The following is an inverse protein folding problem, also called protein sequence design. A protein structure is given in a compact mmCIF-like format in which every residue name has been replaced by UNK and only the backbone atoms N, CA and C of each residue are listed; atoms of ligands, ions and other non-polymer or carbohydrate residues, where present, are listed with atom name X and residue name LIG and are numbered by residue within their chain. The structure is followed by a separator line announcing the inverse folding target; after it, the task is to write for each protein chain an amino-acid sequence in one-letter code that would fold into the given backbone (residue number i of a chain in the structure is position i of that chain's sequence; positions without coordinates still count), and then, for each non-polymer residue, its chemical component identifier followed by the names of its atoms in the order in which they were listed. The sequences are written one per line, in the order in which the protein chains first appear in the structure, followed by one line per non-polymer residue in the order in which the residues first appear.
data_IF_929824654981
#
_entry.id   IF_929824654981
#
_cell.length_a   1.000
_cell.length_b   1.000
_cell.length_c   1.000
_cell.angle_alpha   90.00
_cell.angle_beta   90.00
_cell.angle_gamma   90.00
#
_symmetry.space_group_name_H-M   'P 1'
#
loop_
_entity.id
_entity.type
_entity.pdbx_description
1 polymer ?
#
# COMPACT_ATOMS: atom_id res chain seq x y z
N UNK A 1 27.69 28.78 10.46
CA UNK A 1 27.86 27.42 10.02
C UNK A 1 26.65 26.60 10.58
N UNK A 2 25.63 26.16 10.23
CA UNK A 2 24.85 25.47 10.96
C UNK A 2 25.04 23.99 11.60
N UNK A 3 24.71 23.56 13.10
CA UNK A 3 24.85 23.00 13.70
C UNK A 3 25.36 21.56 13.07
N UNK A 4 25.70 20.59 12.73
CA UNK A 4 25.49 19.54 11.89
C UNK A 4 25.31 18.68 13.57
N UNK A 5 24.75 18.76 14.47
CA UNK A 5 24.19 18.09 15.28
C UNK A 5 22.47 18.16 15.46
N UNK A 6 22.26 19.53 15.11
CA UNK A 6 20.74 19.62 14.64
C UNK A 6 20.11 18.16 13.86
N UNK A 7 19.81 17.41 15.05
CA UNK A 7 18.66 16.13 14.54
C UNK A 7 17.80 17.06 13.32
N UNK A 8 17.02 16.12 12.46
CA UNK A 8 16.11 16.56 11.47
C UNK A 8 15.07 17.21 12.32
N UNK A 9 14.81 18.90 12.22
CA UNK A 9 13.53 19.75 12.59
C UNK A 9 12.80 18.68 12.33
N UNK A 10 11.84 18.59 13.68
CA UNK A 10 10.62 17.39 13.23
C UNK A 10 9.32 18.85 12.92
N UNK A 11 9.09 18.85 11.57
CA UNK A 11 8.66 19.13 10.76
C UNK A 11 7.06 18.91 11.09
N UNK A 12 6.32 19.59 11.62
CA UNK A 12 5.08 19.53 12.27
C UNK A 12 4.11 18.48 11.42
N UNK A 13 4.22 17.51 11.33
CA UNK A 13 3.16 16.50 10.77
C UNK A 13 1.55 16.65 10.55
N UNK A 14 1.25 16.63 9.13
CA UNK A 14 -0.20 17.67 9.34
C UNK A 14 -1.00 16.48 10.10
N UNK A 15 -1.83 17.15 11.18
CA UNK A 15 -2.94 16.55 11.00
C UNK A 15 -4.20 16.67 10.48
N UNK A 16 -5.37 15.12 10.26
CA UNK A 16 -6.75 15.65 9.69
C UNK A 16 -7.42 16.50 11.26
N UNK A 17 -8.42 17.52 10.37
CA UNK A 17 -9.46 18.46 11.76
C UNK A 17 -10.45 17.29 11.87
N UNK A 18 -11.10 17.23 12.97
CA UNK A 18 -12.06 16.71 13.47
C UNK A 18 -13.18 16.30 12.72
N UNK A 19 -13.53 16.90 11.57
CA UNK A 19 -14.79 16.59 10.95
C UNK A 19 -13.96 15.40 9.88
N UNK A 20 -12.91 15.85 9.20
CA UNK A 20 -12.26 14.80 8.06
C UNK A 20 -11.94 13.59 9.33
N UNK A 21 -11.62 13.74 10.25
CA UNK A 21 -11.38 12.37 10.98
C UNK A 21 -12.71 11.61 11.51
N UNK A 22 -13.89 11.94 11.26
CA UNK A 22 -15.02 11.88 11.77
C UNK A 22 -15.60 11.13 10.57
N UNK A 23 -15.47 11.51 9.04
CA UNK A 23 -15.75 11.42 7.71
C UNK A 23 -14.70 10.15 7.29
N UNK A 24 -13.44 9.73 7.84
CA UNK A 24 -12.94 8.96 7.40
C UNK A 24 -13.00 7.81 8.56
N UNK A 25 -13.80 8.13 9.80
CA UNK A 25 -13.74 6.70 10.45
C UNK A 25 -15.40 6.47 10.17
N UNK A 26 -16.29 7.50 10.13
CA UNK A 26 -17.55 6.57 9.21
C UNK A 26 -17.23 5.91 7.99
N UNK A 27 -16.45 6.41 6.91
CA UNK A 27 -16.53 5.64 5.83
C UNK A 27 -15.83 4.04 5.65
N UNK A 28 -15.18 3.90 6.89
CA UNK A 28 -14.63 2.30 7.23
C UNK A 28 -15.66 2.27 8.23
N UNK A 29 -16.63 2.50 8.73
CA UNK A 29 -17.64 1.77 10.15
C UNK A 29 -17.19 1.80 11.22
N UNK A 30 -15.72 2.31 11.92
CA UNK A 30 -15.03 2.29 12.35
C UNK A 30 -13.90 0.78 12.68
N UNK A 31 -14.19 0.06 11.15
CA UNK A 31 -13.33 -1.15 11.09
C UNK A 31 -11.49 -0.73 10.77
N UNK A 32 -11.09 -0.99 10.89
CA UNK A 32 -9.47 -1.48 10.89
C UNK A 32 -9.59 -1.47 9.32
N UNK A 33 -8.82 -0.57 8.02
CA UNK A 33 -8.97 -0.94 6.75
C UNK A 33 -8.26 -2.37 6.27
N UNK A 34 -7.37 -2.52 7.41
CA UNK A 34 -6.53 -3.76 6.88
C UNK A 34 -6.82 -5.37 7.99
N UNK A 35 -7.19 -5.46 8.97
CA UNK A 35 -7.54 -6.67 9.52
C UNK A 35 -8.43 -6.28 9.96
N UNK A 36 -9.94 -5.58 9.02
CA UNK A 36 -11.09 -5.51 9.38
C UNK A 36 -12.00 -5.65 11.26
N UNK A 37 -10.86 -5.67 12.00
CA UNK A 37 -11.48 -5.71 13.27
C UNK A 37 -12.20 -4.17 13.74
N UNK A 38 -13.53 -4.24 13.88
CA UNK A 38 -13.83 -3.32 14.75
C UNK A 38 -13.12 -2.42 15.97
N UNK A 39 -12.85 -0.88 15.91
CA UNK A 39 -12.26 0.08 16.34
C UNK A 39 -13.26 0.70 17.60
N UNK A 40 -13.10 0.77 18.59
CA UNK A 40 -13.65 1.73 19.70
C UNK A 40 -13.14 3.12 18.92
N UNK A 41 -13.91 4.15 19.14
CA UNK A 41 -13.87 5.46 18.65
C UNK A 41 -12.36 5.89 19.21
N UNK A 42 -11.75 5.69 20.34
CA UNK A 42 -10.50 6.00 21.12
C UNK A 42 -9.51 5.20 20.61
N UNK A 43 -9.56 4.14 19.98
CA UNK A 43 -8.68 3.17 19.50
C UNK A 43 -8.39 3.29 17.48
N UNK A 44 -9.66 4.01 17.74
CA UNK A 44 -9.38 4.30 16.00
C UNK A 44 -8.46 5.30 15.78
N UNK A 45 -7.02 4.92 15.13
CA UNK A 45 -6.07 5.96 14.68
C UNK A 45 -6.40 6.14 12.85
N UNK A 46 -6.41 7.27 13.12
CA UNK A 46 -6.28 7.72 10.99
C UNK A 46 -5.42 8.16 10.57
N UNK A 47 -4.63 7.30 9.92
CA UNK A 47 -2.99 7.78 9.05
C UNK A 47 -3.81 8.70 7.92
N UNK A 48 -2.46 9.62 7.02
CA UNK A 48 -2.18 9.71 6.27
C UNK A 48 -1.94 8.95 5.36
N UNK A 49 -2.85 8.81 3.89
CA UNK A 49 -1.86 8.06 2.94
C UNK A 49 -0.60 8.61 2.22
N UNK A 50 -0.80 9.78 1.79
CA UNK A 50 0.64 10.23 1.56
C UNK A 50 0.43 11.62 2.37
N UNK A 51 1.36 11.16 3.59
CA UNK A 51 2.00 12.15 4.72
C UNK A 51 2.89 13.71 3.82
N UNK A 52 2.79 14.45 4.33
CA UNK A 52 4.12 15.75 4.05
C UNK A 52 5.12 15.77 4.78
N UNK A 53 5.26 15.40 6.19
CA UNK A 53 6.71 15.09 6.80
C UNK A 53 7.96 14.42 5.74
N UNK A 54 7.50 13.72 4.87
CA UNK A 54 8.25 13.32 3.67
C UNK A 54 8.22 14.91 2.22
N UNK A 55 9.00 14.45 1.59
CA UNK A 55 9.41 14.77 -0.15
C UNK A 55 8.40 14.62 -0.87
N UNK A 56 7.42 14.15 -0.33
CA UNK A 56 6.13 12.46 -1.17
C UNK A 56 4.97 13.56 -2.07
N UNK A 57 4.85 14.39 -1.72
CA UNK A 57 3.56 15.10 -2.24
C UNK A 57 4.15 15.76 -3.44
N UNK A 58 4.94 16.95 -2.94
CA UNK A 58 5.31 18.05 -4.13
C UNK A 58 6.19 16.82 -5.41
N UNK A 59 6.68 16.03 -5.11
CA UNK A 59 7.26 14.87 -5.93
C UNK A 59 6.82 14.61 -6.92
N UNK A 60 5.10 13.85 -6.19
CA UNK A 60 4.57 12.93 -6.68
C UNK A 60 3.56 13.73 -7.99
N UNK A 61 3.60 15.06 -7.46
CA UNK A 61 2.96 15.69 -8.32
C UNK A 61 4.00 16.06 -9.51
N UNK A 62 4.62 16.05 -9.45
CA UNK A 62 5.94 16.68 -10.49
C UNK A 62 6.42 15.70 -11.37
N UNK A 63 6.24 14.21 -10.57
CA UNK A 63 6.57 12.91 -11.50
C UNK A 63 5.26 12.68 -12.15
N UNK A 64 3.62 13.30 -12.11
CA UNK A 64 2.21 13.26 -12.50
C UNK A 64 2.14 11.87 -12.15
N UNK A 65 1.97 11.31 -10.91
CA UNK A 65 1.74 10.17 -10.17
C UNK A 65 0.56 10.63 -9.55
N UNK A 66 0.05 11.84 -8.74
CA UNK A 66 -0.95 12.78 -8.62
C UNK A 66 -1.10 13.92 -9.41
N UNK A 67 -2.81 14.45 -8.88
CA UNK A 67 -3.32 15.50 -9.77
C UNK A 67 -2.46 16.62 -9.65
N UNK A 68 -2.37 17.75 -9.90
CA UNK A 68 -2.58 19.51 -9.34
C UNK A 68 -3.80 19.66 -8.34
N UNK A 69 -3.55 19.84 -7.65
CA UNK A 69 -4.71 20.34 -6.48
C UNK A 69 -5.28 18.90 -5.60
N UNK A 70 -4.54 17.95 -5.33
CA UNK A 70 -4.95 16.79 -4.73
C UNK A 70 -4.87 17.07 -3.13
N UNK A 71 -5.86 17.03 -2.51
CA UNK A 71 -6.11 17.39 -1.31
C UNK A 71 -5.64 17.10 -0.27
N UNK A 72 -4.37 16.59 0.58
CA UNK A 72 -3.70 15.90 1.36
C UNK A 72 -4.86 16.15 2.66
N UNK A 73 -5.05 17.46 2.70
CA UNK A 73 -6.15 17.07 4.33
C UNK A 73 -7.53 16.46 4.17
N UNK A 74 -7.78 15.53 3.12
CA UNK A 74 -9.44 15.10 2.96
C UNK A 74 -9.28 13.75 2.98
N UNK A 75 -10.83 13.48 3.68
CA UNK A 75 -11.06 11.72 3.66
C UNK A 75 -10.05 11.23 2.83
N UNK A 76 -10.46 11.33 1.43
CA UNK A 76 -9.85 10.43 0.21
C UNK A 76 -8.47 10.14 0.57
N UNK A 77 -7.55 11.21 1.30
CA UNK A 77 -6.44 10.65 1.65
C UNK A 77 -6.14 9.88 2.96
N UNK A 78 -7.17 9.33 3.51
CA UNK A 78 -6.95 8.59 5.04
C UNK A 78 -7.62 7.49 4.96
N UNK A 79 -7.13 6.73 5.82
CA UNK A 79 -7.40 5.46 6.21
C UNK A 79 -7.72 5.27 7.59
N UNK A 80 -8.62 4.04 8.02
CA UNK A 80 -8.66 3.95 9.49
C UNK A 80 -7.60 2.25 9.90
N UNK A 81 -6.73 2.55 10.75
CA UNK A 81 -5.81 1.42 11.32
C UNK A 81 -5.51 1.62 12.73
N UNK A 82 -4.85 0.24 13.19
CA UNK A 82 -4.48 -0.37 14.37
C UNK A 82 -2.68 -0.22 14.41
N UNK A 83 -2.34 0.72 14.42
CA UNK A 83 -1.24 1.73 14.26
C UNK A 83 0.05 0.89 13.61
N UNK A 84 0.51 -0.47 12.61
CA UNK A 84 0.72 -0.78 12.40
C UNK A 84 1.72 -0.14 10.97
N UNK A 85 1.10 0.78 10.72
CA UNK A 85 1.41 1.91 8.95
C UNK A 85 2.70 2.69 9.78
N UNK A 86 3.03 2.76 11.11
CA UNK A 86 3.84 3.57 11.81
C UNK A 86 4.16 3.28 12.30
N UNK A 87 5.65 2.37 12.16
CA UNK A 87 6.78 2.71 11.62
C UNK A 87 7.42 2.40 9.98
N UNK A 88 6.42 2.34 9.00
CA UNK A 88 6.52 2.18 7.94
C UNK A 88 7.79 0.55 7.59
N UNK A 89 7.10 -0.40 8.32
CA UNK A 89 7.19 -1.85 8.31
C UNK A 89 6.37 -2.43 7.48
N UNK A 90 5.47 -1.80 6.87
CA UNK A 90 4.21 -2.38 5.51
C UNK A 90 4.07 -1.01 4.99
N UNK A 91 3.67 -1.53 3.85
CA UNK A 91 2.95 -0.36 2.89
C UNK A 91 1.88 -1.02 1.88
N UNK A 92 1.25 -0.44 1.61
CA UNK A 92 -0.48 -0.30 0.49
C UNK A 92 0.52 -0.66 -0.60
N UNK A 93 0.42 -1.47 -2.27
CA UNK A 93 0.53 -1.35 -3.23
C UNK A 93 0.11 -1.64 -3.71
N UNK A 94 -0.37 -1.06 -5.24
CA UNK A 94 -1.37 -1.75 -6.39
C UNK A 94 -0.78 -3.06 -6.82
N UNK A 95 -1.42 -4.38 -7.01
CA UNK A 95 -0.79 -5.30 -7.41
C UNK A 95 0.14 -5.70 -8.43
N UNK A 96 0.62 -6.61 -8.31
CA UNK A 96 1.90 -6.59 -9.51
C UNK A 96 1.49 -6.64 -10.73
N UNK A 97 0.19 -7.19 -11.24
CA UNK A 97 -0.29 -7.06 -12.35
C UNK A 97 -0.33 -5.11 -12.87
N UNK A 98 -1.12 -4.68 -12.04
CA UNK A 98 -1.47 -3.18 -12.66
C UNK A 98 -0.13 -2.57 -12.23
N UNK A 99 1.19 -2.46 -11.60
CA UNK A 99 2.28 -2.31 -12.28
C UNK A 99 3.08 -2.77 -12.93
N UNK A 100 2.49 -4.04 -13.33
CA UNK A 100 3.46 -4.31 -14.91
C UNK A 100 2.73 -3.46 -15.94
N UNK A 101 1.56 -3.44 -15.63
CA UNK A 101 1.19 -2.54 -16.80
C UNK A 101 1.04 -1.21 -17.20
N UNK A 102 1.37 -0.98 -16.16
CA UNK A 102 2.33 0.88 -15.66
C UNK A 102 3.89 0.54 -16.35
N UNK A 103 3.79 -0.01 -15.89
CA UNK A 103 5.84 -0.32 -16.54
C UNK A 103 5.52 -0.34 -18.22
N UNK A 104 4.46 -1.39 -18.46
CA UNK A 104 4.67 -1.33 -20.03
C UNK A 104 3.96 -0.45 -20.85
N UNK A 105 3.14 0.42 -20.16
CA UNK A 105 2.85 1.67 -20.73
C UNK A 105 4.19 3.04 -20.28
N UNK A 106 4.90 3.11 -19.33
CA UNK A 106 5.86 3.62 -19.90
C UNK A 106 7.43 3.38 -20.30
N UNK A 107 7.18 1.88 -20.73
CA UNK A 107 7.70 1.80 -21.81
C UNK A 107 7.98 1.48 -22.94
N UNK A 108 6.66 1.28 -23.64
CA UNK A 108 6.41 1.37 -24.81
C UNK A 108 5.24 1.95 -25.40
N UNK A 109 4.90 3.40 -24.71
CA UNK A 109 4.28 4.52 -25.67
C UNK A 109 5.20 5.38 -25.35
N UNK A 110 5.37 6.16 -27.01
CA UNK A 110 6.48 6.92 -26.87
C UNK A 110 6.13 8.34 -25.92
N UNK A 111 7.05 8.92 -25.52
CA UNK A 111 7.32 10.14 -24.83
C UNK A 111 6.30 11.69 -24.69
N UNK A 112 5.79 11.86 -26.51
CA UNK A 112 5.33 12.65 -26.66
C UNK A 112 3.86 12.56 -26.72
N UNK A 113 3.79 10.88 -26.75
CA UNK A 113 2.04 10.42 -26.53
C UNK A 113 1.69 10.60 -24.82
N UNK A 114 2.71 10.05 -24.34
CA UNK A 114 2.59 9.62 -22.77
C UNK A 114 1.86 10.49 -22.15
N UNK A 115 0.29 10.41 -21.38
CA UNK A 115 -0.06 10.89 -20.54
C UNK A 115 0.21 10.93 -18.93
N UNK A 116 0.27 11.98 -18.07
CA UNK A 116 0.70 11.55 -16.49
C UNK A 116 -0.18 10.51 -16.29
N UNK A 117 0.57 9.70 -15.35
CA UNK A 117 -0.38 8.72 -14.60
C UNK A 117 -1.47 8.68 -14.22
N UNK A 118 -1.40 10.17 -12.94
CA UNK A 118 -3.37 10.56 -12.34
C UNK A 118 -3.94 10.61 -13.98
N UNK A 119 -3.48 10.84 -14.64
CA UNK A 119 -4.44 10.88 -16.04
C UNK A 119 -4.90 9.57 -16.62
N UNK A 120 -3.97 8.41 -16.36
CA UNK A 120 -3.69 7.49 -16.97
C UNK A 120 -5.17 6.09 -15.62
N UNK A 121 -4.68 6.91 -14.61
CA UNK A 121 -5.58 5.92 -13.71
C UNK A 121 -6.87 5.91 -14.08
N UNK A 122 -7.63 7.74 -14.24
CA UNK A 122 -8.65 8.00 -14.65
C UNK A 122 -9.13 7.58 -16.19
N UNK A 123 -7.93 7.24 -16.94
CA UNK A 123 -9.01 6.61 -17.91
C UNK A 123 -8.76 4.96 -17.48
N UNK A 124 -8.29 4.53 -16.77
CA UNK A 124 -8.55 3.18 -16.51
C UNK A 124 -10.38 3.38 -15.65
N UNK A 125 -9.79 4.00 -14.75
CA UNK A 125 -11.52 3.84 -14.28
C UNK A 125 -12.77 4.24 -15.35
N UNK A 126 -12.62 5.02 -16.17
CA UNK A 126 -13.74 5.44 -17.58
C UNK A 126 -13.61 4.35 -18.15
N UNK A 127 -12.36 3.31 -18.34
CA UNK A 127 -12.18 1.72 -19.54
C UNK A 127 -13.26 1.21 -18.34
N UNK A 128 -13.35 1.12 -16.95
CA UNK A 128 -13.92 0.56 -16.32
C UNK A 128 -15.85 0.86 -16.02
N UNK A 129 -15.95 1.35 -16.32
CA UNK A 129 -17.08 1.91 -16.82
C UNK A 129 -18.05 1.82 -17.63
N UNK A 130 -16.75 1.28 -18.84
CA UNK A 130 -17.48 0.88 -20.20
C UNK A 130 -17.20 1.98 -21.19
N UNK A 131 -16.20 2.98 -20.89
CA UNK A 131 -15.91 4.03 -22.01
C UNK A 131 -14.72 3.80 -22.60
N UNK A 132 -14.91 4.25 -23.84
CA UNK A 132 -13.55 4.15 -25.10
C UNK A 132 -12.71 5.20 -24.62
N UNK A 133 -11.21 4.57 -24.17
CA UNK A 133 -9.83 5.34 -23.74
C UNK A 133 -8.77 4.84 -24.42
N UNK A 134 -8.03 5.73 -24.66
CA UNK A 134 -6.98 5.48 -25.17
C UNK A 134 -5.89 5.43 -24.66
N UNK A 135 -5.86 4.00 -24.36
CA UNK A 135 -5.10 3.15 -23.61
C UNK A 135 -4.46 1.79 -24.57
N UNK A 136 -2.97 1.54 -23.98
CA UNK A 136 -3.20 -0.19 -24.20
C UNK A 136 -4.01 -0.66 -23.57
N UNK A 137 -4.25 -1.78 -24.11
CA UNK A 137 -5.63 -2.93 -23.50
C UNK A 137 -5.70 -3.32 -22.14
N UNK A 138 -5.95 -2.79 -21.44
CA UNK A 138 -6.22 -3.13 -19.79
C UNK A 138 -7.14 -4.36 -19.28
N UNK A 139 -7.38 -5.03 -20.47
CA UNK A 139 -8.17 -6.25 -20.17
C UNK A 139 -7.93 -6.75 -18.81
N UNK A 140 -6.51 -7.77 -19.11
CA UNK A 140 -5.48 -8.48 -18.33
C UNK A 140 -5.78 -7.76 -16.68
N UNK A 141 -5.37 -6.23 -16.38
CA UNK A 141 -5.51 -5.47 -15.48
C UNK A 141 -7.18 -5.37 -14.09
N UNK A 142 -7.97 -5.25 -15.14
CA UNK A 142 -9.06 -5.12 -14.94
C UNK A 142 -9.61 -5.44 -13.73
N UNK A 143 -9.39 -7.02 -12.97
CA UNK A 143 -9.76 -7.51 -12.26
C UNK A 143 -8.76 -7.21 -11.10
N UNK A 144 -8.15 -6.34 -11.40
CA UNK A 144 -7.06 -5.57 -10.10
C UNK A 144 -7.66 -4.26 -9.97
N UNK A 145 -7.99 -4.18 -10.80
CA UNK A 145 -8.17 -1.91 -10.48
C UNK A 145 -8.94 -2.27 -9.08
N UNK A 146 -8.54 -1.45 -8.35
CA UNK A 146 -9.44 -0.65 -7.12
C UNK A 146 -8.84 -2.01 -5.96
N UNK A 147 -8.35 -3.06 -6.00
CA UNK A 147 -8.02 -3.71 -5.45
C UNK A 147 -5.91 -3.52 -4.72
N UNK A 148 -5.63 -3.82 -3.63
CA UNK A 148 -4.44 -3.21 -3.13
C UNK A 148 -3.56 -4.38 -2.60
N UNK A 149 -2.32 -4.90 -2.45
CA UNK A 149 -1.49 -5.64 -1.77
C UNK A 149 -1.01 -5.37 -0.60
N UNK A 150 -0.83 -6.08 0.10
CA UNK A 150 -0.10 -5.82 1.26
C UNK A 150 1.48 -5.68 1.18
N UNK A 151 2.64 -4.87 1.48
CA UNK A 151 4.12 -5.03 1.33
C UNK A 151 4.69 -5.13 2.39
N UNK A 152 5.89 -5.59 2.88
CA UNK A 152 6.59 -5.78 4.10
C UNK A 152 7.77 -5.15 3.46
N UNK A 153 7.94 -4.01 3.67
CA UNK A 153 8.96 -3.11 3.87
C UNK A 153 10.73 -3.52 4.76
N UNK A 154 10.57 -4.09 5.93
CA UNK A 154 11.26 -4.30 6.45
C UNK A 154 11.34 -5.71 7.41
N UNK A 155 11.31 -6.97 6.48
CA UNK A 155 10.81 -8.05 6.72
C UNK A 155 11.59 -8.68 8.04
N UNK A 156 12.34 -8.27 8.35
CA UNK A 156 13.77 -8.92 9.26
C UNK A 156 12.43 -8.21 11.02
N UNK A 157 12.30 -7.08 11.30
CA UNK A 157 11.27 -6.56 12.44
C UNK A 157 10.10 -6.99 12.07
N UNK A 158 9.48 -7.64 11.41
CA UNK A 158 7.84 -8.02 11.30
C UNK A 158 8.40 -9.60 11.35
N UNK A 159 9.76 -10.27 11.76
CA UNK A 159 9.91 -11.85 11.82
C UNK A 159 8.58 -12.06 13.05
N UNK A 160 8.24 -13.25 12.31
CA UNK A 160 7.05 -13.70 13.21
C UNK A 160 5.62 -12.78 14.07
N UNK A 161 5.76 -11.76 13.52
CA UNK A 161 4.42 -10.75 13.60
C UNK A 161 3.48 -11.27 12.59
N UNK A 162 2.27 -10.45 13.08
CA UNK A 162 0.95 -11.02 12.58
C UNK A 162 0.00 -10.18 12.91
N UNK A 163 -1.48 -10.07 12.16
CA UNK A 163 -2.54 -9.22 12.21
C UNK A 163 -3.40 -10.08 12.41
N UNK A 164 -4.14 -10.08 13.70
CA UNK A 164 -5.27 -10.89 13.88
C UNK A 164 -6.63 -10.18 12.93
N UNK A 165 -7.42 -11.15 12.79
CA UNK A 165 -8.80 -10.20 11.78
C UNK A 165 -10.18 -11.05 12.71
N UNK A 166 -10.98 -10.34 12.35
CA UNK A 166 -12.39 -10.71 12.62
C UNK A 166 -13.74 -11.07 12.24
N UNK A 167 -13.00 -10.95 10.53
CA UNK A 167 -13.68 -10.94 9.26
C UNK A 167 -12.65 -11.69 8.45
N UNK A 168 -11.98 -13.02 8.49
CA UNK A 168 -11.75 -13.51 7.31
C UNK A 168 -12.14 -13.80 6.13
N UNK A 169 -11.69 -13.57 4.90
CA UNK A 169 -12.89 -13.79 3.92
C UNK A 169 -12.89 -14.99 3.37
N UNK A 170 -13.33 -15.33 2.30
CA UNK A 170 -13.38 -17.02 1.83
C UNK A 170 -12.10 -16.56 0.96
N UNK A 171 -11.68 -17.22 0.13
CA UNK A 171 -10.72 -17.59 -1.28
C UNK A 171 -12.01 -17.11 -2.33
N UNK A 172 -11.18 -16.53 -3.16
CA UNK A 172 -11.62 -15.65 -4.10
C UNK A 172 -10.45 -16.43 -5.29
N UNK A 173 -11.62 -17.16 -6.73
CA UNK A 173 -10.75 -17.74 -8.11
C UNK A 173 -11.15 -16.52 -8.86
N UNK A 174 -10.11 -16.00 -9.89
CA UNK A 174 -10.21 -15.05 -10.65
C UNK A 174 -10.59 -15.99 -12.20
N UNK A 175 -11.93 -15.39 -12.68
CA UNK A 175 -12.38 -16.30 -13.49
C UNK A 175 -13.25 -15.63 -14.41
N UNK A 176 -12.90 -15.88 -16.07
CA UNK A 176 -13.59 -14.25 -16.87
C UNK A 176 -13.50 -13.48 -15.83
N UNK A 177 -12.16 -13.23 -16.01
CA UNK A 177 -11.79 -11.67 -15.81
C UNK A 177 -12.33 -10.84 -14.33
N UNK A 178 -13.00 -11.78 -13.64
CA UNK A 178 -13.56 -11.16 -12.50
C UNK A 178 -13.10 -12.81 -11.29
N UNK A 179 -13.07 -12.07 -9.87
CA UNK A 179 -12.81 -12.77 -8.80
C UNK A 179 -14.20 -13.20 -8.08
N UNK A 180 -14.81 -14.46 -8.38
CA UNK A 180 -15.89 -15.01 -7.54
C UNK A 180 -15.23 -15.72 -6.47
N UNK A 181 -16.61 -16.34 -5.53
CA UNK A 181 -16.24 -17.48 -4.29
C UNK A 181 -15.78 -18.10 -4.89
N UNK A 182 -14.34 -19.04 -4.41
CA UNK A 182 -13.74 -20.25 -4.62
C UNK A 182 -14.50 -21.30 -3.97
N UNK A 183 -14.96 -22.58 -5.36
CA UNK A 183 -14.86 -23.85 -4.23
C UNK A 183 -14.78 -24.26 -3.28
N UNK A 184 -15.30 -25.31 -2.50
CA UNK A 184 -14.73 -25.62 -1.40
C UNK A 184 -13.38 -26.48 -1.89
N UNK A 185 -12.43 -26.55 -1.11
CA UNK A 185 -11.21 -27.35 -0.96
C UNK A 185 -9.98 -26.94 -2.41
N UNK A 186 -10.28 -25.70 -2.65
CA UNK A 186 -9.12 -25.07 -3.58
C UNK A 186 -8.17 -24.77 -2.58
N UNK A 187 -6.81 -25.05 -3.14
CA UNK A 187 -5.65 -24.19 -1.96
C UNK A 187 -5.43 -22.69 -2.05
N UNK A 188 -5.11 -22.48 -0.78
CA UNK A 188 -5.04 -20.99 -0.62
C UNK A 188 -3.96 -20.44 -1.88
N UNK A 189 -2.77 -21.34 -2.30
CA UNK A 189 -1.52 -20.96 -3.21
C UNK A 189 -1.88 -21.30 -4.53
N UNK A 190 -3.10 -21.49 -4.75
CA UNK A 190 -3.37 -22.32 -6.70
C UNK A 190 -3.38 -20.55 -7.13
N UNK A 191 -2.70 -20.62 -8.38
CA UNK A 191 -2.80 -19.76 -9.25
C UNK A 191 -3.70 -19.00 -8.96
N UNK A 192 -4.18 -18.03 -9.33
CA UNK A 192 -5.37 -17.19 -9.44
C UNK A 192 -6.37 -16.92 -8.29
N UNK A 193 -5.59 -17.55 -7.27
CA UNK A 193 -6.90 -17.82 -6.12
C UNK A 193 -6.30 -16.50 -5.34
N UNK A 194 -7.18 -16.29 -4.52
CA UNK A 194 -6.64 -14.39 -3.61
C UNK A 194 -7.83 -14.82 -2.57
N UNK A 195 -7.18 -14.50 -1.10
CA UNK A 195 -8.13 -13.68 0.14
C UNK A 195 -8.21 -11.97 -0.31
N UNK A 196 -9.94 -11.73 -0.76
CA UNK A 196 -10.17 -10.06 -1.20
C UNK A 196 -10.28 -9.40 0.56
N UNK A 197 -9.76 -8.74 1.16
CA UNK A 197 -10.23 -8.08 2.51
C UNK A 197 -10.90 -7.11 2.11
N UNK A 198 -12.56 -7.15 2.17
CA UNK A 198 -13.37 -5.79 1.81
C UNK A 198 -14.31 -4.82 3.00
N UNK A 199 -13.77 -4.24 3.39
CA UNK A 199 -14.27 -3.58 4.59
C UNK A 199 -15.39 -2.76 4.09
N UNK A 200 -15.63 -2.17 3.09
CA UNK A 200 -17.22 -1.65 3.08
C UNK A 200 -18.23 -3.14 2.83
N UNK A 201 -17.98 -4.17 2.10
CA UNK A 201 -18.47 -5.17 2.09
C UNK A 201 -18.93 -5.60 3.39
N UNK A 202 -17.49 -6.00 4.16
CA UNK A 202 -18.27 -6.24 6.23
C UNK A 202 -19.30 -5.13 6.41
N UNK A 203 -18.61 -3.85 6.31
CA UNK A 203 -20.35 -2.85 7.03
C UNK A 203 -21.51 -3.51 6.04
N UNK A 204 -21.26 -3.24 5.15
CA UNK A 204 -22.69 -3.53 4.14
C UNK A 204 -23.83 -4.45 4.31
N UNK A 205 -23.14 -5.20 4.54
CA UNK A 205 -23.67 -7.06 4.94
C UNK A 205 -23.64 -7.35 5.93
N UNK A 206 -22.14 -6.95 7.19
CA UNK A 206 -22.12 -7.55 8.43
C UNK A 206 -22.52 -9.05 8.60
N UNK A 207 -21.49 -9.66 8.01
CA UNK A 207 -21.17 -11.25 8.17
C UNK A 207 -20.96 -11.29 9.42
N UNK A 208 -21.00 -12.88 10.28
CA UNK A 208 -20.98 -13.61 10.58
C UNK A 208 -19.31 -12.95 10.80
N UNK A 209 -18.91 -13.25 12.59
CA UNK A 209 -17.14 -13.34 12.53
C UNK A 209 -16.47 -14.38 12.10
N UNK A 210 -15.91 -13.92 11.73
CA UNK A 210 -15.01 -15.39 11.18
C UNK A 210 -13.09 -15.02 11.66
N UNK A 211 -12.56 -15.60 12.51
CA UNK A 211 -11.57 -14.75 13.27
C UNK A 211 -10.16 -15.80 12.68
N UNK A 212 -9.18 -15.05 11.95
CA UNK A 212 -8.41 -15.51 11.11
C UNK A 212 -7.23 -14.39 11.48
N UNK A 213 -5.95 -14.98 10.86
CA UNK A 213 -4.69 -14.48 10.90
C UNK A 213 -3.84 -13.88 9.56
N UNK A 214 -3.38 -12.84 9.71
CA UNK A 214 -2.66 -12.19 8.33
C UNK A 214 -0.98 -12.20 9.03
N UNK A 215 -0.33 -12.89 8.14
CA UNK A 215 0.77 -13.06 8.47
C UNK A 215 2.08 -11.77 7.79
N UNK A 216 2.60 -11.17 8.49
CA UNK A 216 3.58 -10.33 8.07
C UNK A 216 5.02 -10.46 7.97
N UNK A 217 5.94 -12.02 8.29
CA UNK A 217 6.76 -12.49 8.21
C UNK A 217 6.71 -13.61 6.89
N UNK A 218 7.70 -13.57 5.98
CA UNK A 218 7.98 -14.15 4.52
C UNK A 218 8.01 -15.36 4.74
N UNK A 219 8.64 -15.60 6.64
CA UNK A 219 8.83 -17.30 6.48
C UNK A 219 7.62 -18.03 7.07
N UNK A 220 6.60 -17.31 7.30
CA UNK A 220 5.02 -18.58 7.84
C UNK A 220 4.60 -18.67 6.33
N UNK A 221 4.80 -19.69 6.46
CA UNK A 221 3.74 -20.77 5.35
C UNK A 221 2.53 -20.03 4.45
N UNK A 222 1.36 -19.13 5.39
CA UNK A 222 0.57 -18.66 5.04
C UNK A 222 1.36 -17.44 4.31
N UNK A 223 1.80 -16.76 4.85
CA UNK A 223 2.63 -15.50 3.52
C UNK A 223 2.35 -15.77 2.43
N UNK A 224 2.52 -17.03 2.14
CA UNK A 224 2.44 -17.22 0.31
C UNK A 224 0.77 -16.54 -0.33
N UNK A 225 0.03 -17.24 0.34
CA UNK A 225 -1.26 -16.95 0.49
C UNK A 225 -1.72 -15.63 -0.18
N UNK A 226 -1.85 -15.46 -1.41
CA UNK A 226 -1.96 -13.87 -1.90
C UNK A 226 -3.77 -13.20 -1.51
N UNK A 227 -3.28 -11.97 -1.11
CA UNK A 227 -3.97 -11.18 -0.05
C UNK A 227 -4.13 -10.14 -0.91
N UNK A 228 -5.67 -9.84 -1.31
CA UNK A 228 -5.60 -8.62 -1.57
C UNK A 228 -7.17 -7.55 -0.63
N UNK A 229 -6.58 -6.40 -0.94
CA UNK A 229 -7.76 -4.96 0.04
C UNK A 229 -8.32 -4.28 -1.48
N UNK A 230 -9.81 -4.53 -1.46
CA UNK A 230 -10.65 -3.48 -1.62
C UNK A 230 -10.52 -2.18 -0.63
N UNK A 231 -10.04 -1.13 -1.55
CA UNK A 231 -10.14 0.22 -0.74
C UNK A 231 -10.68 1.30 -2.04
N UNK A 232 -11.82 1.82 -1.12
CA UNK A 232 -12.15 3.19 -1.69
C UNK A 232 -10.94 4.23 -1.53
N UNK A 233 -10.00 3.89 -2.36
CA UNK A 233 -8.59 5.29 -2.57
C UNK A 233 -7.89 4.98 -4.02
N UNK A 234 -7.42 6.04 -4.34
CA UNK A 234 -6.87 6.40 -5.28
C UNK A 234 -5.46 5.64 -5.83
N UNK A 235 -5.48 4.65 -6.51
CA UNK A 235 -4.21 4.23 -6.95
C UNK A 235 -3.21 5.09 -7.51
N UNK A 236 -3.30 5.66 -7.57
CA UNK A 236 -1.78 6.86 -7.66
C UNK A 236 -1.54 7.39 -6.59
N UNK A 237 -2.44 7.80 -5.19
CA UNK A 237 -2.04 7.90 -3.70
C UNK A 237 -1.54 6.91 -2.77
N UNK A 238 -1.96 5.54 -3.48
CA UNK A 238 -1.09 4.25 -2.48
C UNK A 238 0.36 4.18 -3.74
N UNK A 239 0.29 4.18 -5.39
CA UNK A 239 1.67 4.22 -5.47
C UNK A 239 2.60 5.28 -5.30
N UNK A 240 1.92 6.44 -4.91
CA UNK A 240 2.72 7.40 -4.28
C UNK A 240 3.65 7.28 -3.08
N UNK A 241 2.88 6.43 -2.35
CA UNK A 241 2.92 5.94 -0.81
C UNK A 241 4.11 5.22 -0.80
N UNK A 242 3.96 4.04 -1.78
CA UNK A 242 4.82 2.87 -2.01
C UNK A 242 6.58 3.55 -2.96
N UNK A 243 6.09 4.31 -3.74
CA UNK A 243 7.56 5.04 -4.28
C UNK A 243 8.36 5.47 -3.37
N UNK A 244 7.69 6.68 -2.46
CA UNK A 244 7.99 7.28 -1.15
C UNK A 244 8.85 5.70 -0.69
N UNK A 245 8.23 5.11 0.20
CA UNK A 245 9.11 4.34 1.02
C UNK A 245 9.82 3.18 0.42
N UNK A 246 9.87 2.79 -0.64
CA UNK A 246 10.30 2.38 -1.32
C UNK A 246 12.10 2.48 -1.40
N UNK A 247 12.51 3.80 -1.42
CA UNK A 247 13.62 4.34 -1.26
C UNK A 247 14.67 4.15 -0.21
N UNK A 248 13.93 3.14 0.09
CA UNK A 248 15.42 2.71 1.52
C UNK A 248 15.12 0.94 2.12
N UNK A 249 14.29 0.42 1.13
CA UNK A 249 13.18 -1.11 0.84
C UNK A 249 14.50 -1.98 0.35
N UNK A 250 14.22 -3.24 0.84
CA UNK A 250 14.76 -4.43 0.53
C UNK A 250 14.19 -4.70 -0.90
N UNK A 251 15.30 -4.87 -1.62
CA UNK A 251 14.46 -5.59 -3.20
C UNK A 251 13.91 -6.85 -3.69
N UNK A 252 14.02 -7.64 -2.29
CA UNK A 252 13.07 -8.49 -1.62
C UNK A 252 12.19 -9.24 -2.53
N UNK A 253 11.37 -7.99 -3.02
CA UNK A 253 9.84 -7.92 -3.73
C UNK A 253 9.47 -7.95 -4.59
N UNK A 254 8.55 -8.11 -5.63
CA UNK A 254 8.21 -8.02 -7.47
C UNK A 254 7.52 -6.84 -7.38
N UNK A 255 6.89 -6.33 -6.22
CA UNK A 255 5.73 -4.53 -6.40
C UNK A 255 7.09 -3.87 -5.60
N UNK A 256 8.16 -4.09 -5.05
CA UNK A 256 9.30 -3.01 -4.23
C UNK A 256 10.18 -2.53 -5.58
N UNK A 257 11.02 -3.47 -5.96
CA UNK A 257 11.53 -3.60 -7.90
C UNK A 257 10.55 -2.64 -8.74
N UNK A 258 9.43 -3.15 -9.14
CA UNK A 258 8.70 -2.56 -10.03
C UNK A 258 8.30 -1.37 -9.65
N UNK A 259 7.87 -0.62 -8.29
CA UNK A 259 7.49 0.79 -7.75
C UNK A 259 8.91 1.20 -8.05
N UNK A 260 10.08 1.02 -7.62
CA UNK A 260 11.97 1.62 -7.84
C UNK A 260 11.43 1.90 -9.17
N UNK A 261 11.44 0.79 -10.04
CA UNK A 261 11.79 1.10 -11.61
C UNK A 261 10.66 2.45 -12.12
N UNK A 262 9.46 2.24 -11.73
CA UNK A 262 8.99 3.42 -12.20
C UNK A 262 8.98 4.94 -11.53
N UNK A 263 9.28 4.82 -10.50
CA UNK A 263 9.86 5.96 -9.74
C UNK A 263 11.01 6.64 -11.02
N UNK A 264 12.05 5.48 -11.34
CA UNK A 264 13.58 6.20 -11.79
C UNK A 264 12.63 6.39 -13.28
N UNK A 265 12.13 5.93 -14.30
CA UNK A 265 11.44 6.14 -15.06
C UNK A 265 10.84 7.23 -15.16
N UNK A 266 9.91 7.49 -14.35
CA UNK A 266 9.76 9.38 -14.67
C UNK A 266 10.26 10.19 -13.53
N UNK A 267 11.50 9.70 -12.76
CA UNK A 267 12.64 10.84 -12.42
C UNK A 267 13.33 11.11 -13.56
N UNK A 268 13.82 10.07 -14.16
CA UNK A 268 14.72 10.47 -15.82
C UNK A 268 14.03 11.35 -16.87
N UNK A 269 12.56 10.87 -17.16
CA UNK A 269 11.52 11.41 -17.93
C UNK A 269 11.49 13.11 -17.55
N UNK A 270 11.43 13.46 -16.50
CA UNK A 270 11.42 14.71 -15.80
C UNK A 270 12.76 15.34 -16.90
N UNK A 271 14.16 14.95 -16.25
CA UNK A 271 14.95 15.64 -17.26
C UNK A 271 15.52 15.38 -18.65
N UNK A 272 14.14 15.20 -19.22
CA UNK A 272 14.77 14.67 -20.80
C UNK A 272 15.13 13.53 -20.87
N UNK A 273 15.45 12.31 -20.31
CA UNK A 273 16.24 11.51 -20.73
C UNK A 273 15.78 10.28 -21.06
N UNK A 274 15.81 9.99 -22.26
CA UNK A 274 14.81 8.85 -22.76
C UNK A 274 15.76 7.12 -22.05
N UNK A 275 14.40 6.26 -21.22
CA UNK A 275 15.09 4.83 -20.01
C UNK A 275 14.75 4.24 -21.81
N UNK A 276 16.42 3.36 -21.76
CA UNK A 276 16.06 2.09 -23.28
C UNK A 276 15.34 1.26 -22.24
N UNK A 277 14.24 0.50 -23.19
CA UNK A 277 13.60 -0.83 -23.06
C UNK A 277 14.72 -1.58 -22.37
N UNK A 278 14.28 -2.57 -21.12
CA UNK A 278 15.40 -3.58 -21.12
C UNK A 278 15.31 -4.56 -21.89
N UNK A 279 16.20 -4.81 -22.80
CA UNK A 279 16.57 -5.80 -23.87
C UNK A 279 16.17 -6.91 -23.02
N UNK A 280 14.58 -7.40 -23.48
CA UNK A 280 14.06 -8.55 -23.23
C UNK A 280 15.02 -9.72 -24.10
N UNK A 281 16.08 -10.15 -23.06
CA UNK A 281 17.17 -11.14 -22.93
C UNK A 281 16.64 -12.78 -23.90
N UNK A 282 16.66 -12.24 -24.93
CA UNK A 282 16.69 -13.27 -25.63
C UNK A 282 18.53 -13.93 -25.55
N UNK A 283 18.24 -14.37 -24.70
CA UNK A 283 19.57 -15.53 -24.26
C UNK A 283 19.34 -16.63 -25.74
N UNK A 284 19.51 -15.76 -26.56
CA UNK A 284 20.12 -16.75 -27.99
C UNK A 284 21.19 -16.87 -28.02
N UNK A 285 21.87 -18.08 -27.00
CA UNK A 285 23.09 -18.92 -27.05
C UNK A 285 23.14 -19.36 -28.09
N UNK A 286 23.36 -19.38 -29.33
CA UNK A 286 23.67 -19.74 -30.24
C UNK A 286 25.35 -19.57 -30.04
N UNK A 287 25.59 -20.10 -29.49
CA UNK A 287 27.28 -20.34 -29.23
C UNK A 287 28.03 -21.82 -30.15
N UNK A 288 27.92 -21.59 -31.31
CA UNK A 288 28.93 -22.60 -32.09
C UNK A 288 30.67 -22.28 -31.92
N UNK A 289 31.06 -23.00 -31.49
CA UNK A 289 32.28 -22.95 -31.50
C UNK A 289 32.94 -23.58 -30.45
N UNK A 290 34.18 -25.00 -29.96
CA UNK A 290 34.47 -25.76 -30.91
C UNK A 290 35.54 -26.21 -29.99
N UNK A 291 35.85 -27.83 -31.18
CA UNK A 291 37.69 -28.52 -30.28
C UNK A 291 37.30 -28.94 -29.31
N UNK A 292 37.75 -31.06 -29.51
CA UNK A 292 38.21 -31.83 -29.21
C UNK A 292 37.53 -32.88 -28.91
N UNK A 293 38.10 -33.94 -30.15
CA UNK A 293 39.13 -34.66 -30.10
C UNK A 293 39.07 -36.21 -29.96
N UNK A 294 38.44 -37.29 -30.32
CA UNK A 294 38.98 -38.33 -30.03
C UNK A 294 38.14 -39.73 -31.13
N UNK A 295 39.46 -40.56 -31.35
CA UNK A 295 39.10 -41.61 -32.48
C UNK A 295 38.74 -42.49 -31.62
N UNK A 296 37.80 -43.80 -31.70
CA UNK A 296 37.64 -44.76 -31.60
C UNK A 296 36.96 -45.46 -32.38
N UNK A 297 37.22 -46.59 -33.43
CA UNK A 297 36.40 -47.26 -33.68
C UNK A 297 35.21 -48.44 -33.38
N UNK A 298 34.42 -49.09 -34.69
CA UNK A 298 33.92 -50.08 -34.74
C UNK A 298 32.07 -50.30 -34.26
N UNK A 299 31.52 -50.15 -35.61
CA UNK A 299 30.65 -51.48 -36.29
C UNK A 299 29.08 -51.57 -35.82
N UNK A 300 28.91 -52.41 -36.58
CA UNK A 300 27.02 -51.96 -36.96
C UNK A 300 26.02 -52.49 -37.27
N UNK A 301 25.30 -51.58 -37.86
CA UNK A 301 24.11 -52.50 -38.76
C UNK A 301 22.80 -52.21 -38.25
N UNK A 302 21.95 -52.38 -38.50
CA UNK A 302 19.95 -51.95 -38.88
C UNK A 302 19.43 -50.56 -38.81
N UNK A 303 18.88 -50.42 -39.78
CA UNK A 303 17.98 -51.36 -41.12
C UNK A 303 16.19 -50.49 -40.99
N UNK A 304 16.18 -49.84 -41.49
CA UNK A 304 14.29 -49.75 -41.67
C UNK A 304 14.50 -48.14 -41.95
N UNK A 305 14.37 -47.37 -43.30
CA UNK A 305 13.08 -47.78 -44.09
C UNK A 305 11.78 -46.91 -43.97
N UNK A 306 10.96 -45.89 -44.69
CA UNK A 306 9.92 -45.54 -44.61
C UNK A 306 9.99 -44.34 -44.20
N UNK A 307 9.93 -43.00 -44.73
CA UNK A 307 8.79 -43.34 -46.62
C UNK A 307 7.73 -42.68 -45.89
N UNK A 308 6.97 -40.67 -46.31
CA UNK A 308 6.12 -40.26 -46.97
C UNK A 308 6.37 -38.69 -47.12
N UNK A 309 7.03 -37.97 -47.63
CA UNK A 309 5.97 -37.22 -48.93
C UNK A 309 4.98 -36.74 -48.36
N UNK A 310 4.71 -35.60 -48.57
CA UNK A 310 3.05 -34.67 -49.64
C UNK A 310 3.67 -33.58 -48.91
N UNK A 311 3.76 -32.61 -49.80
CA UNK A 311 2.86 -31.89 -50.77
C UNK A 311 2.43 -31.02 -50.32
N UNK A 312 2.67 -29.36 -50.83
CA UNK A 312 2.07 -28.16 -51.07
C UNK A 312 0.66 -28.64 -51.03
N UNK A 313 -0.10 -27.29 -50.47
CA UNK A 313 -1.15 -27.11 -51.39
C UNK A 313 -1.26 -24.93 -50.67
N UNK A 314 0.00 -24.19 -51.98
CA UNK A 314 -0.89 -22.85 -52.37
C UNK A 314 -2.33 -23.00 -52.44
N UNK A 315 -2.82 -21.79 -51.76
CA UNK A 315 -3.72 -21.27 -52.76
C UNK A 315 -3.92 -19.86 -52.49
N UNK A 316 -4.16 -19.11 -53.36
CA UNK A 316 -3.99 -17.58 -53.86
C UNK A 316 -5.43 -17.52 -53.78
N UNK A 317 -5.47 -16.09 -54.32
CA UNK A 317 -6.49 -14.91 -54.69
C UNK A 317 -7.68 -15.28 -53.76
N UNK A 318 -8.66 -14.14 -53.04
CA UNK A 318 -8.86 -12.91 -54.02
C UNK A 318 -9.27 -12.14 -52.87
N UNK A 319 -8.80 -10.61 -53.63
CA UNK A 319 -9.55 -9.45 -53.12
C UNK A 319 -10.36 -8.71 -54.38
N UNK A 320 -11.79 -7.98 -54.20
CA UNK A 320 -11.58 -6.29 -54.44
C UNK A 320 -12.12 -5.90 -53.45
N UNK A 321 -11.79 -4.49 -53.84
CA UNK A 321 -12.39 -2.97 -53.85
C UNK A 321 -13.19 -2.20 -53.19
N UNK A 322 -13.18 -1.49 -52.34
CA UNK A 322 -13.13 -0.12 -52.44
C UNK A 322 -13.96 0.76 -52.00
N UNK A 323 -14.06 1.89 -51.39
CA UNK A 323 -14.97 3.17 -50.98
C UNK A 323 -15.54 2.39 -49.74
N UNK A 324 -16.01 4.14 -49.48
CA UNK A 324 -16.03 5.27 -49.57
C UNK A 324 -15.33 6.42 -48.24
N UNK A 325 -14.76 7.60 -48.37
CA UNK A 325 -14.77 8.70 -47.82
C UNK A 325 -16.40 8.66 -47.19
N UNK A 326 -16.17 9.63 -45.49
CA UNK A 326 -17.15 10.39 -45.42
C UNK A 326 -16.69 11.25 -43.99
N UNK A 327 -16.59 12.53 -43.99
CA UNK A 327 -17.13 13.45 -43.26
C UNK A 327 -16.90 13.75 -41.74
N UNK A 328 -15.86 14.20 -41.32
CA UNK A 328 -15.91 15.57 -40.37
C UNK A 328 -17.34 15.80 -39.89
N UNK A 329 -17.71 15.81 -38.99
CA UNK A 329 -18.84 17.04 -37.76
C UNK A 329 -18.47 17.20 -36.79
N UNK A 330 -17.46 18.86 -36.91
CA UNK A 330 -17.99 19.60 -36.02
C UNK A 330 -18.80 19.76 -35.73
N UNK A 331 -19.68 19.32 -34.01
CA UNK A 331 -21.18 20.20 -33.96
C UNK A 331 -20.82 20.89 -32.16
N UNK A 332 -20.58 21.90 -32.62
CA UNK A 332 -20.71 23.42 -31.51
C UNK A 332 -22.18 22.76 -31.23
N UNK A 333 -21.98 23.24 -29.78
CA UNK A 333 -23.20 23.12 -28.70
C UNK A 333 -23.15 24.06 -27.65
N UNK A 334 -23.33 25.28 -27.89
CA UNK A 334 -23.88 26.23 -27.17
C UNK A 334 -25.11 25.88 -26.91
N UNK A 335 -26.20 25.24 -25.34
CA UNK A 335 -27.11 25.81 -24.85
C UNK A 335 -27.53 26.20 -23.31
N UNK A 336 -27.23 27.27 -23.56
CA UNK A 336 -27.97 28.34 -22.44
C UNK A 336 -29.55 27.30 -22.10
N UNK A 337 -29.35 27.23 -20.47
CA UNK A 337 -30.78 26.78 -20.01
C UNK A 337 -30.46 28.09 -18.76
N UNK A 338 -30.93 29.26 -19.12
CA UNK A 338 -31.79 29.89 -17.93
C UNK A 338 -32.78 29.48 -17.02
N UNK A 339 -33.60 30.41 -15.84
CA UNK A 339 -34.76 29.91 -15.28
C UNK A 339 -33.85 29.43 -14.28
N UNK A 340 -34.47 29.43 -12.67
CA UNK A 340 -35.14 30.66 -11.86
C UNK A 340 -34.21 30.12 -10.95
N UNK A 341 -34.64 30.98 -9.88
CA UNK A 341 -35.25 32.31 -8.82
C UNK A 341 -35.43 31.46 -7.84
N UNK A 342 -34.94 31.75 -6.80
CA UNK A 342 -35.28 32.07 -5.60
C UNK A 342 -34.33 32.53 -4.53
N UNK A 343 -34.83 33.78 -4.74
CA UNK A 343 -34.08 35.21 -3.65
C UNK A 343 -34.42 34.68 -2.06
N UNK A 344 -33.76 34.92 -1.53
CA UNK A 344 -34.03 34.86 0.18
C UNK A 344 -32.49 36.48 0.79
N UNK A 345 -33.53 37.48 0.89
CA UNK A 345 -32.98 38.64 1.48
C UNK A 345 -33.21 38.46 2.65
N UNK A 346 -32.24 38.45 3.30
CA UNK A 346 -32.11 38.57 5.22
C UNK A 346 -31.25 39.71 5.58
N UNK A 347 -31.55 40.85 5.45
CA UNK A 347 -30.64 42.02 6.18
C UNK A 347 -30.91 41.49 7.89
N UNK A 348 -30.20 41.99 8.25
CA UNK A 348 -29.92 41.50 10.01
C UNK A 348 -28.62 42.39 10.60
N UNK A 349 -29.01 43.72 10.67
CA UNK A 349 -27.62 44.81 10.80
C UNK A 349 -27.44 43.93 12.44
N UNK A 350 -26.44 44.27 13.65
CA UNK A 350 -26.59 44.59 14.28
C UNK A 350 -24.66 44.12 15.21
N UNK A 351 -24.06 45.17 15.53
CA UNK A 351 -23.64 45.56 16.93
C UNK A 351 -22.32 44.61 17.48
N UNK A 352 -21.61 45.74 16.94
CA UNK A 352 -19.92 45.73 17.66
C UNK A 352 -20.04 45.31 19.32
N UNK A 353 -19.06 44.50 19.68
CA UNK A 353 -18.34 44.92 21.51
C UNK A 353 -18.56 43.82 22.43
N UNK A 354 -17.13 43.10 22.53
CA UNK A 354 -16.27 43.14 23.75
C UNK A 354 -15.04 42.16 23.37
N UNK A 355 -14.23 42.59 23.65
CA UNK A 355 -12.84 41.66 24.19
C UNK A 355 -12.77 41.13 25.33
N UNK A 356 -12.71 39.71 25.62
CA UNK A 356 -11.87 39.19 27.07
C UNK A 356 -11.44 37.64 26.87
N UNK A 357 -10.41 37.72 27.52
CA UNK A 357 -8.67 37.37 27.07
C UNK A 357 -8.57 35.85 27.01
N UNK A 358 -7.69 35.07 26.69
CA UNK A 358 -7.01 33.84 26.63
C UNK A 358 -6.63 32.98 28.05
N UNK A 359 -7.74 32.34 28.05
CA UNK A 359 -7.21 31.20 28.98
C UNK A 359 -8.00 29.95 29.26
N UNK A 360 -7.40 28.96 28.70
CA UNK A 360 -8.36 27.63 28.60
C UNK A 360 -7.94 26.49 28.32
N UNK A 361 -6.53 25.85 28.12
CA UNK A 361 -6.40 24.46 27.63
C UNK A 361 -7.33 23.42 28.21
N UNK A 362 -8.15 22.99 27.35
CA UNK A 362 -9.49 21.80 27.40
C UNK A 362 -8.48 20.45 28.15
N UNK A 363 -8.97 19.87 28.93
CA UNK A 363 -8.33 18.43 29.14
C UNK A 363 -8.61 17.18 28.51
N UNK A 364 -9.10 17.70 26.88
CA UNK A 364 -9.31 16.23 25.90
C UNK A 364 -8.49 16.77 25.02
N UNK A 365 -7.19 17.51 24.64
CA UNK A 365 -6.37 17.41 23.98
C UNK A 365 -4.87 16.07 24.73
N UNK A 366 -5.46 15.34 24.78
CA UNK A 366 -4.89 14.19 24.74
C UNK A 366 -4.62 13.40 23.49
N UNK A 367 -4.04 14.08 22.30
CA UNK A 367 -3.84 13.39 21.71
C UNK A 367 -2.44 12.59 21.81
N UNK A 368 -2.22 11.45 22.17
CA UNK A 368 -1.02 10.85 22.51
C UNK A 368 -0.19 10.78 20.93
N UNK A 369 0.78 12.00 21.11
CA UNK A 369 1.89 12.30 20.10
C UNK A 369 1.89 10.30 19.85
N UNK A 370 1.71 9.94 18.66
CA UNK A 370 2.39 8.25 17.64
C UNK A 370 3.72 8.92 17.54
N UNK A 371 4.63 9.17 18.44
CA UNK A 371 5.92 9.98 18.71
C UNK A 371 6.66 8.66 19.19
N UNK A 372 6.73 7.38 18.37
CA UNK A 372 7.70 6.44 18.22
C UNK A 372 8.21 6.63 17.42
N UNK A 373 10.18 7.70 18.41
CA UNK A 373 10.97 7.39 17.77
C UNK A 373 11.59 6.22 17.96
N UNK A 374 12.44 5.45 17.27
CA UNK A 374 13.13 4.14 17.28
C UNK A 374 14.43 4.72 18.25
N UNK A 375 14.43 4.06 19.27
CA UNK A 375 15.80 3.92 19.73
C UNK A 375 17.19 3.89 19.14
N UNK A 376 17.57 4.58 18.42
CA UNK A 376 19.04 4.11 17.94
C UNK A 376 20.25 3.47 18.71
N UNK A 377 20.08 2.19 18.25
CA UNK A 377 21.29 1.11 19.11
C UNK A 377 22.59 1.52 18.58
N UNK A 378 23.31 2.18 19.36
CA UNK A 378 24.77 2.86 19.20
C UNK A 378 25.81 1.50 19.33
N UNK A 379 26.58 1.20 19.33
CA UNK A 379 27.66 0.09 19.40
C UNK A 379 28.07 -0.21 21.16
N UNK A 380 27.68 -1.53 21.30
CA UNK A 380 28.04 -2.04 22.63
C UNK A 380 30.03 -2.02 22.53
N UNK A 381 30.47 -0.97 23.43
CA UNK A 381 31.63 -0.73 23.34
C UNK A 381 32.22 -2.35 24.15
N UNK A 382 32.86 -3.43 23.92
CA UNK A 382 33.22 -4.56 24.54
C UNK A 382 35.04 -3.62 25.36
N UNK A 383 34.50 -3.76 26.59
CA UNK A 383 35.44 -3.20 27.78
C UNK A 383 35.73 -4.89 28.37
N UNK A 384 36.95 -5.33 28.45
CA UNK A 384 37.61 -6.48 29.15
C UNK A 384 38.39 -6.04 30.31
N UNK A 385 38.36 -7.07 31.13
CA UNK A 385 38.65 -7.16 32.21
C UNK A 385 40.12 -7.02 32.93
N UNK A 386 39.89 -6.60 34.34
CA UNK A 386 40.75 -6.44 35.36
C UNK A 386 40.14 -5.85 36.62
N UNK A 387 40.35 -6.36 37.72
CA UNK A 387 40.74 -7.16 38.68
C UNK A 387 40.62 -7.51 39.80
N UNK A 388 40.54 -8.17 40.87
CA UNK A 388 40.66 -8.89 41.86
C UNK A 388 40.00 -7.71 43.37
N UNK A 389 39.13 -7.99 44.20
CA UNK A 389 39.03 -7.91 45.41
C UNK A 389 38.09 -9.30 46.34
N UNK A 390 37.97 -9.96 46.80
CA UNK A 390 37.77 -10.21 48.14
C UNK A 390 37.32 -9.38 49.34
N UNK A 391 36.37 -9.93 49.53
CA UNK A 391 35.69 -9.71 50.71
C UNK A 391 33.93 -9.99 51.34
N UNK A 392 34.47 -11.29 52.16
CA UNK A 392 32.79 -11.54 52.48
C UNK A 392 32.78 -11.10 53.85
N UNK A 393 31.07 -10.65 53.61
CA UNK A 393 30.47 -10.49 55.03
C UNK A 393 28.87 -10.43 54.66
N UNK A 394 27.94 -11.44 55.64
CA UNK A 394 27.26 -11.84 55.94
C UNK A 394 26.41 -10.71 56.53
N UNK A 395 25.21 -10.29 56.33
CA UNK A 395 24.22 -9.84 56.51
C UNK A 395 22.80 -9.99 56.32
N UNK A 396 22.11 -10.94 56.80
CA UNK A 396 20.22 -11.13 56.87
C UNK A 396 19.95 -9.35 56.64
N UNK A 397 19.19 -8.82 55.67
CA UNK A 397 18.39 -7.71 55.78
C UNK A 397 17.09 -8.06 55.15
N UNK A 398 16.00 -8.33 55.54
CA UNK A 398 15.19 -8.25 54.85
C UNK A 398 14.21 -6.10 55.18
N UNK A 399 14.03 -6.07 53.67
CA UNK A 399 13.47 -4.61 53.49
C UNK A 399 12.23 -4.21 54.73
N UNK A 400 11.65 -3.59 55.13
CA UNK A 400 10.34 -3.27 55.57
C UNK A 400 9.62 -3.14 54.54
N UNK A 401 8.37 -3.21 54.74
CA UNK A 401 7.25 -3.02 54.34
C UNK A 401 6.91 -1.17 54.20
N UNK A 402 6.90 -0.53 53.20
CA UNK A 402 6.19 0.74 53.00
C UNK A 402 4.71 0.94 54.38
N UNK A 403 4.56 1.72 54.81
CA UNK A 403 3.38 2.04 55.20
C UNK A 403 2.13 3.06 54.86
N UNK A 404 1.24 2.70 54.39
CA UNK A 404 0.43 4.19 53.99
C UNK A 404 0.64 4.74 52.98
N UNK A 405 -0.22 4.11 51.78
CA UNK A 405 -0.05 4.80 50.78
C UNK A 405 -1.35 5.52 50.52
N UNK A 406 -1.57 6.86 50.40
CA UNK A 406 -2.91 7.45 49.92
C UNK A 406 -3.98 7.20 48.36
N UNK A 407 -5.14 6.80 48.54
CA UNK A 407 -5.74 6.03 46.92
C UNK A 407 -5.95 7.12 46.48
N UNK A 408 -5.77 8.60 46.62
CA UNK A 408 -5.71 9.27 45.73
C UNK A 408 -4.07 9.81 45.48
N UNK A 409 -2.62 9.00 44.88
CA UNK A 409 -1.53 9.17 44.91
C UNK A 409 -1.52 8.17 43.61
N UNK A 410 -2.18 7.64 43.23
CA UNK A 410 -1.95 6.87 42.46
C UNK A 410 -2.06 7.58 41.16
N UNK A 411 -0.54 7.75 40.52
CA UNK A 411 -0.14 8.10 38.81
C UNK A 411 -0.76 6.86 38.44
N UNK A 412 -1.39 6.47 37.78
CA UNK A 412 -1.64 5.38 36.40
C UNK A 412 -1.03 5.95 35.13
N UNK A 413 0.15 5.86 34.82
CA UNK A 413 0.56 5.39 33.41
C UNK A 413 1.26 3.91 33.63
N UNK A 414 1.88 3.62 31.92
CA UNK A 414 2.30 2.22 31.80
C UNK A 414 3.65 2.25 31.85
N UNK A 415 4.11 1.90 32.99
CA UNK A 415 5.81 1.48 33.80
C UNK A 415 6.14 0.29 32.55
N UNK A 416 6.93 0.87 31.33
CA UNK A 416 7.01 -0.35 30.45
C UNK A 416 8.74 -0.91 30.95
N UNK A 417 9.12 -0.98 31.89
CA UNK A 417 10.43 -1.23 32.17
C UNK A 417 10.74 -2.63 32.72
N UNK A 418 9.68 -3.55 32.77
CA UNK A 418 8.99 -4.74 33.00
C UNK A 418 8.46 -5.74 32.04
N UNK A 419 8.51 -6.64 31.45
CA UNK A 419 8.16 -8.16 30.54
C UNK A 419 7.09 -8.67 31.09
N UNK A 420 5.93 -7.85 31.97
CA UNK A 420 4.81 -8.35 32.63
C UNK A 420 3.66 -7.68 32.12
N UNK A 421 2.33 -8.27 31.64
CA UNK A 421 1.31 -8.05 31.68
C UNK A 421 0.59 -8.10 32.65
N UNK A 422 -0.32 -6.98 33.59
CA UNK A 422 -1.02 -7.35 34.73
C UNK A 422 -2.13 -7.15 34.16
N UNK A 423 -3.03 -7.80 34.26
CA UNK A 423 -4.40 -8.01 34.58
C UNK A 423 -4.91 -7.69 35.85
N UNK A 424 -6.07 -6.74 35.99
CA UNK A 424 -7.17 -6.31 37.21
C UNK A 424 -8.74 -6.66 37.06
N UNK A 425 -8.72 -7.53 37.14
CA UNK A 425 -10.37 -7.79 37.35
C UNK A 425 -10.99 -6.77 38.67
N UNK A 426 -11.86 -5.91 38.01
CA UNK A 426 -12.98 -5.54 38.97
C UNK A 426 -14.03 -6.43 39.52
N UNK A 427 -14.10 -6.74 40.98
CA UNK A 427 -15.40 -7.40 41.17
C UNK A 427 -16.59 -6.47 42.22
N UNK A 428 -17.26 -5.94 41.65
CA UNK A 428 -18.39 -5.22 41.91
C UNK A 428 -19.57 -6.19 42.81
N UNK A 429 -18.86 -5.84 43.89
CA UNK A 429 -20.39 -6.12 45.09
C UNK A 429 -21.45 -5.12 45.00
N UNK A 430 -22.66 -6.30 44.53
CA UNK A 430 -24.28 -5.33 44.45
C UNK A 430 -24.09 -5.77 46.18
N UNK A 431 -24.83 -4.40 46.61
CA UNK A 431 -25.92 -4.58 47.59
C UNK A 431 -26.81 -4.49 47.51
#
# INVERSE_FOLDING_TARGET
MPDPNAGPSLMSRASFSTSVLASIRQEYGYHCSICLNILTQKASQCAHLVDSATIGLSDAICLGVLPVGYKRRSAKNGLVHMCYFTPNHIALSPPLPVLQYILDYLFNTEPADRKALHEVFDLLEDWQNGHQVELPDPTAILPYLGLFSLVVLTPEVLENHLLVTSHLPNLSVLENNRFIFAPDNISPTAPNVAQIYDVLAVINTNPPKRFGQIPLSPQDPEFQHRRYWRLPKMIGAILTVLIERVGHGNDGCAEIVAAQTIRNILSLSIQGIRVPKPSSGQSSGDGSGGGGGGSGDARPSGGGSGGNKSSDRKRQVTQPSRSATKKTRQATRDDTVEEDGSEFNGEGDSSDGSRSPPHGVHPDDWEVASSFSSLGDGPARMGSPCGTGFHSSSSNNTPPLPDGENPGDWQFGPSFSTNKIIFTARAVRLV
#
